data_IF_105036895551
#
_entry.id   IF_105036895551
#
_cell.length_a   1.000
_cell.length_b   1.000
_cell.length_c   1.000
_cell.angle_alpha   90.00
_cell.angle_beta   90.00
_cell.angle_gamma   90.00
#
_symmetry.space_group_name_H-M   'P 1'
#
loop_
_entity.id
_entity.type
_entity.pdbx_description
1 polymer ?
#
# COMPACT_ATOMS: atom_id res chain seq x y z
N UNK A 1 -20.01 -13.63 2.26
CA UNK A 1 -19.93 -13.97 0.52
C UNK A 1 -19.18 -12.81 -0.36
N UNK A 2 -17.43 -13.49 -0.25
CA UNK A 2 -16.75 -12.78 -0.94
C UNK A 2 -16.89 -12.88 -2.15
N UNK A 3 -17.87 -12.05 -3.39
CA UNK A 3 -17.49 -12.01 -4.77
C UNK A 3 -16.63 -11.33 -5.42
N UNK A 4 -15.10 -12.72 -6.18
CA UNK A 4 -14.56 -12.28 -7.03
C UNK A 4 -13.75 -10.74 -7.35
N UNK A 5 -12.24 -11.00 -7.47
CA UNK A 5 -11.75 -10.05 -7.31
C UNK A 5 -11.41 -10.34 -9.28
N UNK A 6 -12.82 -9.79 -9.66
CA UNK A 6 -12.46 -9.58 -11.29
C UNK A 6 -13.25 -7.85 -11.65
N UNK A 7 -13.08 -7.38 -10.54
CA UNK A 7 -13.84 -5.82 -11.08
C UNK A 7 -13.40 -5.10 -11.27
N UNK A 8 -14.11 -4.22 -12.49
CA UNK A 8 -13.67 -3.67 -13.46
C UNK A 8 -13.29 -2.28 -12.85
N UNK A 9 -13.97 -1.78 -12.02
CA UNK A 9 -13.89 -0.68 -10.80
C UNK A 9 -12.59 -0.63 -10.42
N UNK A 10 -11.38 -1.37 -9.90
CA UNK A 10 -10.39 -1.12 -9.78
C UNK A 10 -9.03 -0.53 -10.83
N UNK A 11 -9.41 -0.84 -12.13
CA UNK A 11 -9.17 -0.15 -13.20
C UNK A 11 -9.11 1.22 -13.15
N UNK A 12 -10.05 1.45 -12.43
CA UNK A 12 -10.32 3.34 -12.58
C UNK A 12 -9.58 4.24 -11.36
N UNK A 13 -9.08 5.10 -11.57
CA UNK A 13 -8.01 5.91 -10.81
C UNK A 13 -8.75 6.51 -9.88
N UNK A 14 -9.61 6.85 -9.87
CA UNK A 14 -10.47 7.50 -9.01
C UNK A 14 -11.27 6.54 -7.68
N UNK A 15 -10.93 5.31 -8.23
CA UNK A 15 -11.66 4.25 -7.49
C UNK A 15 -10.17 4.25 -5.85
N UNK A 16 -9.03 4.60 -6.16
CA UNK A 16 -7.45 4.35 -5.60
C UNK A 16 -8.08 6.00 -4.62
N UNK A 17 -8.37 6.83 -5.56
CA UNK A 17 -8.05 8.34 -4.90
C UNK A 17 -8.72 8.31 -3.35
N UNK A 18 -10.21 7.65 -3.84
CA UNK A 18 -11.32 7.69 -3.07
C UNK A 18 -11.12 6.77 -1.75
N UNK A 19 -10.36 5.63 -1.84
CA UNK A 19 -10.38 4.42 -1.20
C UNK A 19 -8.77 4.90 -0.29
N UNK A 20 -7.60 5.14 -0.84
CA UNK A 20 -6.88 5.69 -0.26
C UNK A 20 -6.67 6.84 0.78
N UNK A 21 -7.51 7.79 -0.02
CA UNK A 21 -8.04 8.93 0.65
C UNK A 21 -8.74 8.83 2.32
N UNK A 22 -8.97 7.45 2.11
CA UNK A 22 -9.91 7.73 3.17
C UNK A 22 -9.94 6.84 4.17
N UNK A 23 -8.53 6.04 4.10
CA UNK A 23 -7.91 5.37 5.23
C UNK A 23 -7.38 5.72 6.46
N UNK A 24 -6.95 6.63 6.73
CA UNK A 24 -6.33 7.02 7.89
C UNK A 24 -7.69 8.21 8.64
N UNK A 25 -8.61 8.25 7.72
CA UNK A 25 -10.08 8.78 8.57
C UNK A 25 -10.97 9.00 7.85
N UNK A 26 -12.27 8.89 8.22
CA UNK A 26 -13.40 9.19 7.35
C UNK A 26 -13.39 10.11 6.84
N UNK A 27 -13.81 10.51 6.01
CA UNK A 27 -13.92 11.36 5.19
C UNK A 27 -15.06 11.76 3.98
N UNK A 28 -15.69 13.14 3.58
CA UNK A 28 -16.83 12.85 2.46
C UNK A 28 -16.27 13.40 1.65
N UNK A 29 -17.11 13.06 0.28
CA UNK A 29 -16.50 13.72 -1.02
C UNK A 29 -16.33 14.54 -1.38
N UNK A 30 -16.60 16.05 -0.85
CA UNK A 30 -15.91 17.37 -1.32
C UNK A 30 -14.63 17.18 -0.51
N UNK A 31 -14.47 16.37 0.34
CA UNK A 31 -13.06 16.06 1.25
C UNK A 31 -12.01 15.99 0.22
N UNK A 32 -12.40 14.71 -0.26
CA UNK A 32 -11.61 14.10 -1.40
C UNK A 32 -11.19 14.90 -2.65
N UNK A 33 -12.65 15.85 -2.98
CA UNK A 33 -12.02 16.04 -4.13
C UNK A 33 -11.53 17.71 -3.95
N UNK A 34 -11.85 18.23 -3.32
CA UNK A 34 -10.87 19.54 -2.76
C UNK A 34 -9.19 19.05 -2.73
N UNK A 35 -9.03 18.16 -1.99
CA UNK A 35 -7.43 17.47 -1.26
C UNK A 35 -6.86 17.16 -2.84
N UNK A 36 -7.68 16.57 -3.50
CA UNK A 36 -6.93 16.50 -5.05
C UNK A 36 -7.37 17.14 -6.45
N UNK A 37 -7.87 18.15 -5.91
CA UNK A 37 -8.08 19.66 -6.99
C UNK A 37 -9.33 18.99 -7.90
N UNK A 38 -10.45 18.45 -7.61
CA UNK A 38 -11.13 17.55 -8.53
C UNK A 38 -12.33 18.93 -8.52
N UNK A 39 -13.12 19.44 -9.54
CA UNK A 39 -14.10 20.01 -9.48
C UNK A 39 -15.29 19.73 -10.23
N UNK A 40 -16.53 19.98 -9.77
CA UNK A 40 -17.73 19.72 -10.28
C UNK A 40 -18.39 18.01 -10.14
N UNK A 41 -18.58 17.61 -10.98
CA UNK A 41 -18.88 16.19 -10.96
C UNK A 41 -18.10 15.31 -11.21
N UNK A 42 -16.53 15.75 -11.33
CA UNK A 42 -15.47 14.91 -11.17
C UNK A 42 -15.52 13.60 -10.79
N UNK A 43 -16.05 12.82 -9.82
CA UNK A 43 -16.15 11.83 -9.30
C UNK A 43 -17.09 10.63 -10.37
N UNK A 44 -17.81 11.39 -11.49
CA UNK A 44 -18.47 10.39 -12.04
C UNK A 44 -17.26 9.88 -13.05
N UNK A 45 -17.17 8.75 -13.31
CA UNK A 45 -16.14 8.21 -14.39
C UNK A 45 -17.01 7.84 -15.32
N UNK A 46 -16.13 8.01 -16.94
CA UNK A 46 -17.04 7.68 -17.91
C UNK A 46 -16.29 6.03 -18.10
N UNK A 47 -17.56 5.40 -18.23
CA UNK A 47 -17.45 3.82 -18.57
C UNK A 47 -18.06 3.18 -16.98
N UNK A 48 -18.35 4.09 -16.21
CA UNK A 48 -19.40 3.00 -15.48
C UNK A 48 -20.88 3.55 -15.49
N UNK A 49 -22.09 2.45 -15.26
CA UNK A 49 -23.27 2.63 -15.50
C UNK A 49 -23.97 3.71 -14.32
N UNK A 50 -22.93 3.74 -13.29
CA UNK A 50 -23.48 4.44 -12.04
C UNK A 50 -22.11 5.28 -11.62
N UNK A 51 -22.78 6.14 -10.66
CA UNK A 51 -21.28 7.14 -9.92
C UNK A 51 -20.27 5.97 -9.06
N UNK A 52 -19.06 6.50 -9.57
CA UNK A 52 -18.20 4.90 -8.61
C UNK A 52 -18.08 5.01 -7.37
N UNK A 53 -18.76 6.17 -6.42
CA UNK A 53 -19.00 5.54 -5.21
C UNK A 53 -19.93 5.05 -4.85
N UNK A 54 -20.72 4.84 -5.51
CA UNK A 54 -22.18 3.87 -5.22
C UNK A 54 -21.83 2.40 -5.57
N UNK A 55 -20.33 2.48 -6.11
CA UNK A 55 -20.42 0.73 -6.75
C UNK A 55 -19.38 0.76 -5.39
N UNK A 56 -18.24 1.59 -4.90
CA UNK A 56 -17.26 1.12 -3.80
C UNK A 56 -18.56 1.03 -2.56
N UNK A 57 -19.26 1.50 -2.40
CA UNK A 57 -20.22 1.05 -1.07
C UNK A 57 -20.69 -0.22 -1.25
N UNK A 58 -21.62 -0.16 -2.82
CA UNK A 58 -22.35 -1.73 -2.30
C UNK A 58 -21.12 -3.41 -2.55
N UNK A 59 -20.02 -2.47 -3.08
CA UNK A 59 -18.97 -3.92 -3.65
C UNK A 59 -17.74 -4.26 -2.19
N UNK A 60 -18.42 -3.15 -1.15
CA UNK A 60 -17.85 -2.95 0.27
C UNK A 60 -16.25 -2.46 0.38
N UNK A 61 -15.84 -1.99 -0.60
CA UNK A 61 -14.51 -0.95 -0.49
C UNK A 61 -14.27 0.02 0.16
N UNK A 62 -15.72 0.55 0.68
CA UNK A 62 -15.96 1.77 1.02
C UNK A 62 -17.16 1.70 2.16
N UNK A 63 -16.96 2.02 3.31
CA UNK A 63 -18.43 1.83 4.20
C UNK A 63 -18.87 3.66 4.74
N UNK A 64 -20.31 3.65 4.59
CA UNK A 64 -20.78 5.02 5.45
C UNK A 64 -20.90 4.78 6.75
N UNK A 65 -20.12 6.11 7.27
CA UNK A 65 -19.98 6.05 8.84
C UNK A 65 -20.98 6.45 9.65
N UNK A 66 -21.30 8.06 8.86
CA UNK A 66 -22.27 8.80 9.20
C UNK A 66 -22.75 9.69 8.34
N UNK A 67 -23.73 10.83 8.73
CA UNK A 67 -23.85 12.14 7.52
C UNK A 67 -23.79 12.97 8.69
N UNK A 68 -22.52 13.62 8.50
CA UNK A 68 -22.09 14.80 9.14
C UNK A 68 -22.92 16.01 9.18
N UNK A 69 -23.55 16.15 10.69
CA UNK A 69 -24.42 17.62 9.93
C UNK A 69 -23.48 18.83 10.72
N UNK A 70 -22.33 18.93 10.99
CA UNK A 70 -21.57 20.22 11.34
C UNK A 70 -21.91 21.83 10.32
N UNK A 71 -21.98 22.74 11.26
CA UNK A 71 -22.24 23.71 10.69
C UNK A 71 -22.04 23.97 9.23
N UNK A 72 -23.59 23.52 8.39
CA UNK A 72 -23.61 24.27 7.16
C UNK A 72 -23.19 23.30 5.70
N UNK A 73 -22.46 22.12 6.57
CA UNK A 73 -21.59 21.14 5.26
C UNK A 73 -22.54 20.04 5.56
N UNK A 74 -23.62 19.36 4.71
CA UNK A 74 -24.25 18.14 4.95
C UNK A 74 -23.32 17.27 3.55
N UNK A 75 -22.60 16.03 4.40
CA UNK A 75 -22.42 15.65 3.62
C UNK A 75 -21.84 13.70 3.81
N UNK A 76 -22.60 12.98 3.23
CA UNK A 76 -21.95 11.30 3.25
C UNK A 76 -20.79 11.12 3.81
N UNK A 77 -19.98 10.90 4.87
CA UNK A 77 -18.96 10.53 5.37
C UNK A 77 -18.24 9.21 4.99
N UNK A 78 -17.46 8.13 4.82
CA UNK A 78 -16.86 7.39 3.95
C UNK A 78 -15.26 6.59 4.65
N UNK A 79 -15.26 5.77 4.47
CA UNK A 79 -13.85 5.77 5.20
C UNK A 79 -13.73 4.05 4.47
N UNK A 80 -12.50 3.85 4.21
CA UNK A 80 -11.85 2.70 3.22
C UNK A 80 -11.75 1.53 3.86
N UNK A 81 -12.26 0.29 3.53
CA UNK A 81 -12.19 -1.26 4.37
C UNK A 81 -11.09 -1.52 3.62
N UNK A 82 -10.37 -2.72 4.23
CA UNK A 82 -9.37 -3.64 3.94
C UNK A 82 -9.66 -4.73 3.44
N UNK A 83 -11.15 -5.42 3.79
CA UNK A 83 -11.15 -6.91 3.88
C UNK A 83 -11.45 -7.41 2.42
N UNK A 84 -10.97 -6.63 1.42
CA UNK A 84 -10.89 -7.18 0.14
C UNK A 84 -9.52 -7.14 -0.21
N UNK A 85 -8.35 -6.54 0.72
CA UNK A 85 -6.93 -6.26 0.42
C UNK A 85 -6.39 -7.68 -0.03
N UNK A 86 -6.61 -8.84 1.06
CA UNK A 86 -5.83 -10.48 0.89
C UNK A 86 -6.28 -10.51 -0.70
N UNK A 87 -7.61 -11.10 -1.15
CA UNK A 87 -8.01 -11.45 -2.14
C UNK A 87 -7.34 -10.44 -3.70
N UNK A 88 -7.17 -9.44 -3.36
CA UNK A 88 -6.89 -8.60 -4.35
C UNK A 88 -4.62 -8.88 -4.72
N UNK A 89 -4.35 -8.83 -3.67
CA UNK A 89 -2.92 -9.29 -3.70
C UNK A 89 -2.48 -10.79 -4.39
N UNK A 90 -3.12 -11.74 -3.61
CA UNK A 90 -3.49 -13.31 -4.06
C UNK A 90 -3.12 -13.49 -5.81
N UNK A 91 -4.58 -12.29 -6.19
CA UNK A 91 -5.01 -12.61 -7.75
C UNK A 91 -3.53 -11.35 -8.23
N UNK A 92 -3.25 -10.47 -8.06
CA UNK A 92 -2.60 -9.26 -8.70
C UNK A 92 -1.06 -9.97 -8.59
N UNK A 93 -0.61 -10.99 -7.78
CA UNK A 93 0.28 -11.95 -7.73
C UNK A 93 0.56 -12.82 -8.66
N UNK A 94 -0.48 -13.56 -8.75
CA UNK A 94 -0.64 -14.70 -9.50
C UNK A 94 -0.57 -13.91 -10.81
N UNK A 95 -1.63 -13.02 -11.60
CA UNK A 95 -1.58 -12.57 -12.89
C UNK A 95 -0.03 -11.68 -13.32
N UNK A 96 0.27 -10.80 -12.61
CA UNK A 96 1.81 -10.09 -12.50
C UNK A 96 2.94 -11.23 -13.05
N UNK A 97 2.87 -12.41 -12.29
CA UNK A 97 4.10 -13.72 -12.49
C UNK A 97 4.01 -13.85 -13.46
N UNK A 98 2.49 -14.62 -14.41
CA UNK A 98 2.08 -14.96 -15.61
C UNK A 98 2.48 -14.20 -16.48
N UNK A 99 2.41 -12.63 -16.21
CA UNK A 99 2.65 -11.75 -17.29
C UNK A 99 3.76 -11.04 -17.48
N UNK A 100 4.79 -10.76 -16.76
CA UNK A 100 6.23 -10.34 -16.44
C UNK A 100 7.31 -11.64 -16.28
N UNK A 101 7.27 -12.87 -15.81
CA UNK A 101 7.73 -13.70 -15.54
C UNK A 101 8.43 -13.29 -14.48
N UNK A 102 7.97 -12.47 -13.12
CA UNK A 102 8.79 -12.07 -12.19
C UNK A 102 8.19 -12.34 -10.80
N UNK A 103 8.91 -12.94 -10.33
CA UNK A 103 8.24 -14.21 -9.27
C UNK A 103 8.19 -12.85 -8.03
N UNK A 104 8.80 -11.96 -8.08
CA UNK A 104 9.33 -11.02 -6.69
C UNK A 104 8.15 -10.68 -5.98
N UNK A 105 6.94 -10.53 -6.34
CA UNK A 105 5.55 -9.95 -6.00
C UNK A 105 5.01 -11.61 -4.77
N UNK A 106 4.91 -12.62 -5.81
CA UNK A 106 4.76 -13.91 -4.71
C UNK A 106 5.71 -14.37 -3.68
N UNK A 107 6.81 -14.18 -4.60
CA UNK A 107 7.72 -14.07 -3.35
C UNK A 107 7.68 -12.99 -2.03
N UNK A 108 7.41 -12.02 -2.15
CA UNK A 108 7.18 -11.17 -0.69
C UNK A 108 5.80 -11.79 -0.33
N UNK A 109 4.89 -12.12 -0.27
CA UNK A 109 3.57 -12.16 -0.41
C UNK A 109 3.93 -13.99 0.42
N UNK A 110 4.74 -14.67 0.10
CA UNK A 110 5.31 -15.88 0.54
C UNK A 110 5.57 -16.00 1.73
N UNK A 111 6.13 -14.58 1.69
CA UNK A 111 7.44 -14.10 3.42
C UNK A 111 6.07 -13.73 4.11
N UNK A 112 5.13 -13.61 3.71
CA UNK A 112 4.03 -12.95 4.68
C UNK A 112 3.46 -14.50 5.60
N UNK A 113 4.24 -14.46 6.92
CA UNK A 113 3.40 -15.91 7.90
C UNK A 113 2.02 -15.56 8.07
N UNK A 114 1.71 -14.30 8.33
CA UNK A 114 0.34 -14.37 9.31
C UNK A 114 0.04 -12.79 8.16
N UNK A 115 -0.87 -13.32 7.39
CA UNK A 115 -1.91 -12.50 6.63
C UNK A 115 -2.88 -11.38 7.81
N UNK A 116 -3.44 -12.21 8.59
CA UNK A 116 -4.13 -10.99 9.42
C UNK A 116 -3.66 -10.17 10.57
N UNK A 117 -2.58 -10.92 11.05
CA UNK A 117 -1.41 -10.07 11.57
C UNK A 117 -0.74 -8.90 10.74
N UNK A 118 -0.59 -9.37 9.68
CA UNK A 118 -0.01 -7.78 9.11
C UNK A 118 -0.99 -6.98 8.83
N UNK A 119 -2.72 -7.38 8.12
CA UNK A 119 -3.40 -6.19 7.90
C UNK A 119 -3.64 -5.29 9.43
N UNK A 120 -4.25 -5.83 10.22
CA UNK A 120 -4.36 -5.65 12.17
C UNK A 120 -3.26 -4.67 11.99
N UNK A 121 -2.16 -4.79 12.12
CA UNK A 121 -1.21 -4.46 12.28
C UNK A 121 -1.16 -2.66 11.45
N UNK A 122 -1.31 -2.87 10.25
CA UNK A 122 -1.72 -2.02 9.12
C UNK A 122 -2.76 -0.59 9.57
N UNK A 123 -4.14 -1.34 9.88
CA UNK A 123 -5.07 -0.94 10.35
C UNK A 123 -4.85 -0.11 11.95
N UNK A 124 -4.26 -0.38 12.53
CA UNK A 124 -4.04 -0.37 14.19
C UNK A 124 -2.96 1.17 13.88
N UNK A 125 -1.70 0.83 12.88
CA UNK A 125 -1.03 2.22 12.28
C UNK A 125 -1.27 3.12 10.80
N UNK A 126 -2.61 2.55 10.77
CA UNK A 126 -3.42 3.71 10.35
C UNK A 126 -3.21 5.08 9.73
N UNK A 127 -2.72 6.02 10.50
CA UNK A 127 -2.36 7.22 10.39
C UNK A 127 -1.11 7.63 9.38
N UNK A 128 -0.20 6.38 10.61
CA UNK A 128 1.31 6.16 9.60
C UNK A 128 1.54 6.10 8.24
N UNK A 129 1.10 5.15 7.91
CA UNK A 129 0.83 4.48 6.49
C UNK A 129 -0.24 5.51 6.01
N UNK A 130 -1.20 5.95 5.94
CA UNK A 130 -2.14 6.95 4.88
C UNK A 130 -2.29 7.80 5.72
N UNK A 131 -1.51 8.81 5.97
CA UNK A 131 -1.66 10.38 6.23
C UNK A 131 -1.36 10.71 4.75
N UNK A 132 -2.37 12.05 4.73
CA UNK A 132 -2.52 12.34 3.17
C UNK A 132 -1.51 13.02 2.42
N UNK A 133 -0.70 13.25 2.91
CA UNK A 133 0.79 14.07 2.39
C UNK A 133 1.46 12.85 1.98
N UNK A 134 1.65 11.84 2.75
CA UNK A 134 2.29 10.17 2.41
C UNK A 134 1.16 9.50 1.38
N UNK A 135 0.11 9.61 1.43
CA UNK A 135 -0.54 8.74 0.44
C UNK A 135 -0.26 9.70 -1.17
N UNK A 136 -0.37 11.38 -1.08
CA UNK A 136 -0.50 11.43 -2.24
C UNK A 136 1.22 11.43 -3.02
N UNK A 137 2.88 11.30 -2.47
CA UNK A 137 3.93 10.55 -2.49
C UNK A 137 3.77 9.67 -3.70
N UNK A 138 3.09 8.44 -2.55
CA UNK A 138 2.53 7.10 -3.91
C UNK A 138 2.15 7.13 -5.34
N UNK A 139 1.19 8.33 -5.06
CA UNK A 139 0.45 8.54 -6.18
C UNK A 139 1.23 9.19 -7.34
N UNK A 140 2.37 9.71 -7.21
CA UNK A 140 2.95 11.18 -7.96
C UNK A 140 2.94 12.23 -8.43
N UNK A 141 3.40 12.67 -9.34
CA UNK A 141 2.89 13.97 -10.47
C UNK A 141 2.20 13.13 -11.35
N UNK A 142 1.00 13.71 -11.88
CA UNK A 142 -0.40 13.78 -12.10
C UNK A 142 -0.01 12.95 -13.50
N UNK A 143 0.78 12.96 -14.31
CA UNK A 143 0.75 11.76 -16.13
C UNK A 143 1.33 10.33 -15.85
N UNK A 144 1.48 10.25 -14.72
CA UNK A 144 2.02 8.92 -14.85
C UNK A 144 1.30 7.62 -14.12
N UNK A 145 -0.09 8.25 -13.83
CA UNK A 145 -1.14 7.58 -12.29
C UNK A 145 -1.58 6.35 -12.25
N UNK A 146 -1.71 6.00 -13.56
CA UNK A 146 -2.38 4.39 -13.59
C UNK A 146 -1.48 2.92 -12.73
N UNK A 147 0.30 3.63 -13.15
CA UNK A 147 0.57 2.63 -12.65
C UNK A 147 1.37 2.55 -11.13
N UNK A 148 0.93 3.66 -10.13
CA UNK A 148 0.81 3.56 -8.95
C UNK A 148 0.12 3.64 -8.30
N UNK A 149 -1.42 3.69 -8.67
CA UNK A 149 -1.98 2.79 -7.44
C UNK A 149 -2.39 2.17 -6.75
N UNK A 150 -1.74 0.56 -7.16
CA UNK A 150 -1.45 -0.25 -6.37
C UNK A 150 -0.77 -0.08 -5.50
N UNK A 151 0.44 1.05 -5.76
CA UNK A 151 1.19 1.07 -4.30
C UNK A 151 0.50 1.71 -2.93
N UNK A 152 -0.64 1.92 -3.04
CA UNK A 152 -1.10 2.20 -1.56
C UNK A 152 -1.63 0.74 -1.28
N UNK A 153 -1.38 -0.37 -1.86
CA UNK A 153 -1.52 -1.35 -1.12
C UNK A 153 -0.19 -1.86 -0.59
N UNK A 154 0.78 -1.92 -1.80
CA UNK A 154 2.29 -2.63 -1.87
C UNK A 154 2.94 -2.10 -1.10
N UNK A 155 3.40 -0.66 -0.72
CA UNK A 155 4.30 0.52 -0.19
C UNK A 155 4.17 -0.15 1.36
N UNK A 156 2.96 0.02 2.13
CA UNK A 156 2.99 0.02 3.45
C UNK A 156 3.37 -2.10 3.76
N UNK A 157 3.39 -2.70 3.03
CA UNK A 157 3.59 -4.30 2.97
C UNK A 157 4.73 -4.20 3.03
N UNK A 158 5.74 -3.76 1.99
CA UNK A 158 7.08 -3.51 1.17
C UNK A 158 7.54 -2.82 2.26
N UNK A 159 7.33 -1.66 3.28
CA UNK A 159 7.41 -0.77 4.12
C UNK A 159 8.18 -1.52 5.35
N UNK A 160 6.79 -2.01 5.95
CA UNK A 160 7.16 -3.10 7.58
C UNK A 160 8.31 -4.35 6.73
N UNK A 161 8.35 -5.29 5.50
CA UNK A 161 8.65 -6.44 5.43
C UNK A 161 10.31 -5.51 5.40
N UNK A 162 10.83 -4.22 5.11
CA UNK A 162 12.11 -3.69 5.28
C UNK A 162 12.30 -3.48 6.29
N UNK A 163 11.19 -2.81 7.48
CA UNK A 163 11.93 -2.61 8.49
C UNK A 163 11.77 -4.20 9.42
N UNK A 164 11.20 -5.09 9.02
CA UNK A 164 11.55 -6.20 9.95
C UNK A 164 12.78 -7.27 9.16
N UNK A 165 13.24 -7.03 7.96
CA UNK A 165 14.52 -7.74 7.60
C UNK A 165 15.38 -6.73 8.17
N UNK A 166 15.39 -5.24 8.30
CA UNK A 166 16.77 -4.66 9.46
C UNK A 166 16.84 -4.50 10.72
N UNK A 167 15.62 -5.14 11.35
CA UNK A 167 15.48 -5.30 12.79
C UNK A 167 15.93 -6.88 12.73
N UNK A 168 15.64 -7.79 11.85
CA UNK A 168 16.47 -9.44 11.88
C UNK A 168 17.83 -9.40 11.84
N UNK A 169 18.20 -8.15 10.72
CA UNK A 169 19.43 -8.68 10.28
C UNK A 169 20.79 -8.22 11.78
N UNK A 170 19.90 -6.83 11.88
CA UNK A 170 20.79 -5.92 12.98
C UNK A 170 20.83 -7.28 14.15
N UNK A 171 19.81 -8.09 14.64
CA UNK A 171 19.95 -9.00 15.62
C UNK A 171 21.00 -10.23 15.52
N UNK A 172 20.66 -10.30 14.03
CA UNK A 172 21.98 -11.85 13.79
C UNK A 172 23.26 -11.30 13.51
N UNK A 173 23.35 -10.46 13.10
CA UNK A 173 25.00 -9.79 12.65
C UNK A 173 25.59 -8.65 13.35
N UNK A 174 25.13 -8.08 14.19
CA UNK A 174 25.66 -7.44 15.26
C UNK A 174 26.06 -6.04 15.06
N UNK A 175 25.71 -5.52 13.37
CA UNK A 175 26.06 -4.44 12.64
C UNK A 175 25.15 -3.79 12.79
N UNK A 176 25.62 -2.26 13.47
CA UNK A 176 25.29 -0.64 13.25
C UNK A 176 23.74 -0.86 12.15
N UNK A 177 22.80 -0.02 12.99
CA UNK A 177 21.24 0.53 12.18
C UNK A 177 22.01 0.91 10.95
N UNK A 178 22.71 1.93 10.50
CA UNK A 178 22.91 2.43 9.59
C UNK A 178 23.69 1.72 8.67
N UNK A 179 24.74 0.76 8.72
CA UNK A 179 24.91 -0.58 7.78
C UNK A 179 23.61 -1.24 7.41
N UNK A 180 23.32 -1.70 8.53
CA UNK A 180 21.63 -2.34 8.23
C UNK A 180 20.62 -1.45 7.43
N UNK A 181 20.47 -0.85 7.43
CA UNK A 181 19.76 0.01 6.55
C UNK A 181 19.83 -0.36 5.19
N UNK A 182 21.58 0.21 4.57
CA UNK A 182 22.05 0.49 3.65
C UNK A 182 21.86 -1.12 3.01
N UNK A 183 22.10 -2.18 3.61
CA UNK A 183 22.40 -3.58 3.10
C UNK A 183 20.58 -4.14 2.98
N UNK A 184 19.53 -3.36 3.62
CA UNK A 184 17.99 -3.40 3.26
C UNK A 184 17.86 -2.22 2.61
N UNK A 185 18.25 -1.80 1.78
CA UNK A 185 17.96 -0.58 0.33
C UNK A 185 17.62 -1.48 -0.79
N UNK A 186 18.16 -2.65 -1.03
CA UNK A 186 18.73 -3.45 -1.84
C UNK A 186 17.10 -4.10 -1.96
N UNK A 187 16.00 -4.48 -0.87
CA UNK A 187 15.00 -4.14 -1.08
C UNK A 187 13.68 -2.86 -1.34
N UNK A 188 14.70 -2.18 -1.06
CA UNK A 188 13.24 -1.13 -1.33
C UNK A 188 13.59 -0.54 -2.87
N UNK A 189 14.46 -1.10 -3.84
CA UNK A 189 14.63 -0.62 -4.87
C UNK A 189 15.03 -1.53 -5.80
N UNK A 190 13.78 -2.85 -6.13
CA UNK A 190 13.73 -4.00 -6.82
C UNK A 190 11.92 -4.35 -7.48
N UNK A 191 11.54 -3.01 -7.67
CA UNK A 191 10.06 -2.85 -8.30
C UNK A 191 10.48 -1.50 -8.83
N UNK A 192 11.38 -1.23 -9.63
CA UNK A 192 11.07 0.12 -10.57
C UNK A 192 11.26 1.87 -9.98
N UNK A 193 12.41 2.04 -9.59
CA UNK A 193 12.45 3.67 -8.27
C UNK A 193 11.61 4.24 -8.61
N UNK A 194 10.40 4.42 -8.20
CA UNK A 194 9.86 5.80 -7.76
C UNK A 194 10.17 6.62 -6.58
N UNK A 195 11.06 6.99 -6.52
CA UNK A 195 11.81 7.94 -6.15
C UNK A 195 10.69 8.11 -4.65
N UNK A 196 9.03 8.79 -4.90
CA UNK A 196 7.71 8.86 -4.66
C UNK A 196 8.03 7.59 -3.39
N UNK A 197 8.24 6.17 -3.55
CA UNK A 197 8.10 5.09 -2.53
C UNK A 197 9.38 5.36 -1.65
N UNK A 198 10.44 6.03 -1.74
CA UNK A 198 11.51 6.62 -1.40
C UNK A 198 11.17 7.35 0.00
N UNK A 199 10.74 8.67 -0.53
CA UNK A 199 9.89 9.70 0.45
C UNK A 199 9.18 9.14 1.38
N UNK A 200 8.07 8.44 0.77
CA UNK A 200 7.37 7.65 1.64
C UNK A 200 7.56 6.54 2.50
N UNK A 201 8.95 6.18 2.58
CA UNK A 201 9.18 4.94 3.33
C UNK A 201 10.17 5.77 4.45
N UNK A 202 10.61 6.74 3.92
CA UNK A 202 12.01 7.38 4.77
C UNK A 202 10.93 7.88 6.27
N UNK A 203 10.17 8.91 5.47
CA UNK A 203 8.76 8.69 6.53
C UNK A 203 7.85 8.56 7.23
N UNK A 204 7.75 7.41 6.90
CA UNK A 204 6.84 5.81 7.69
C UNK A 204 8.07 5.20 8.51
N UNK A 205 8.95 4.94 8.14
CA UNK A 205 9.97 4.03 8.72
C UNK A 205 10.46 4.76 10.30
N UNK A 206 10.26 6.50 10.12
CA UNK A 206 11.23 7.30 11.30
C UNK A 206 9.85 6.86 12.74
N UNK A 207 8.52 7.23 12.31
CA UNK A 207 7.45 6.37 12.95
C UNK A 207 7.88 5.11 13.73
N UNK A 208 8.23 4.38 13.35
CA UNK A 208 8.13 2.87 13.47
C UNK A 208 10.00 2.30 13.68
N UNK A 209 10.77 3.58 14.21
CA UNK A 209 12.39 2.71 14.74
C UNK A 209 11.85 1.81 16.08
N UNK A 210 10.90 2.50 17.15
CA UNK A 210 11.11 1.86 18.33
C UNK A 210 9.80 1.17 18.65
N UNK A 211 8.73 0.79 17.19
CA UNK A 211 8.11 -0.15 17.06
C UNK A 211 8.56 -1.78 17.42
N UNK A 212 7.90 -2.57 17.53
CA UNK A 212 7.86 -3.69 18.06
C UNK A 212 7.71 -4.24 16.96
N UNK A 213 7.78 -5.03 15.80
CA UNK A 213 7.17 -5.83 14.98
C UNK A 213 6.51 -7.18 15.58
N UNK A 214 5.16 -7.74 15.41
CA UNK A 214 4.94 -8.93 15.54
C UNK A 214 5.72 -10.18 15.39
N UNK A 215 6.37 -10.90 15.91
CA UNK A 215 7.58 -11.84 15.23
C UNK A 215 6.91 -12.99 14.58
N UNK A 216 5.48 -13.58 14.39
CA UNK A 216 4.76 -13.75 13.42
C UNK A 216 4.26 -13.18 12.19
N UNK A 217 4.64 -12.04 11.38
CA UNK A 217 4.35 -11.52 10.58
C UNK A 217 4.81 -11.83 9.20
N UNK A 218 5.76 -12.13 9.54
CA UNK A 218 6.80 -12.81 8.33
C UNK A 218 7.28 -13.87 9.00
N UNK A 219 7.57 -15.21 7.85
CA UNK A 219 8.74 -16.22 8.21
C UNK A 219 9.89 -15.54 8.37
N UNK A 220 10.56 -15.78 8.97
CA UNK A 220 12.28 -15.26 8.72
C UNK A 220 12.98 -16.10 7.99
N UNK A 221 13.14 -17.22 7.75
CA UNK A 221 13.97 -18.13 6.46
C UNK A 221 13.42 -17.63 5.31
N UNK A 222 12.13 -17.50 5.05
CA UNK A 222 12.01 -17.09 4.05
C UNK A 222 11.97 -15.41 3.85
N UNK A 223 12.10 -14.41 4.60
CA UNK A 223 12.41 -13.15 4.19
C UNK A 223 14.50 -13.50 4.30
N UNK A 224 14.93 -14.02 4.97
CA UNK A 224 16.00 -14.27 4.59
C UNK A 224 16.68 -14.12 3.66
N UNK A 225 16.08 -15.31 2.72
CA UNK A 225 16.42 -16.11 1.52
C UNK A 225 16.35 -14.79 0.37
N UNK A 226 15.17 -14.56 0.72
CA UNK A 226 14.86 -12.87 -0.12
C UNK A 226 15.83 -12.15 -0.30
N UNK A 227 15.98 -11.44 0.73
CA UNK A 227 16.82 -10.34 0.69
C UNK A 227 18.25 -11.19 0.58
N UNK A 228 18.92 -12.46 0.89
CA UNK A 228 20.16 -12.58 0.31
C UNK A 228 20.08 -12.53 -1.53
N UNK A 229 18.68 -13.27 -1.61
CA UNK A 229 18.93 -13.36 -3.30
C UNK A 229 19.17 -11.92 -3.90
N UNK A 230 18.38 -10.96 -3.69
CA UNK A 230 18.12 -9.92 -4.22
C UNK A 230 19.10 -8.75 -4.14
N UNK A 231 20.08 -9.37 -2.54
CA UNK A 231 20.85 -8.31 -2.55
C UNK A 231 22.55 -9.22 -3.67
N UNK A 232 22.66 -10.31 -3.88
CA UNK A 232 23.38 -10.85 -4.72
C UNK A 232 22.97 -10.04 -5.82
N UNK A 233 22.25 -10.63 -6.75
CA UNK A 233 21.79 -9.31 -7.76
C UNK A 233 21.93 -7.67 -8.10
N UNK A 234 22.08 -7.35 -6.84
CA UNK A 234 22.59 -6.20 -6.80
C UNK A 234 23.68 -5.89 -7.30
N UNK A 235 24.55 -6.79 -6.45
CA UNK A 235 25.77 -6.94 -6.55
C UNK A 235 26.78 -7.04 -8.19
N UNK A 236 25.43 -7.78 -8.43
CA UNK A 236 25.84 -8.30 -10.01
C UNK A 236 26.02 -6.94 -11.24
N UNK A 237 24.59 -6.52 -10.80
CA UNK A 237 23.88 -4.92 -11.54
C UNK A 237 25.23 -3.79 -11.46
N UNK A 238 26.26 -4.04 -10.48
CA UNK A 238 26.96 -3.22 -10.13
C UNK A 238 28.36 -3.32 -10.81
N UNK A 239 28.28 -4.16 -11.50
CA UNK A 239 29.31 -4.86 -11.84
C UNK A 239 29.48 -5.20 -13.38
N UNK A 240 27.94 -4.98 -14.11
CA UNK A 240 27.72 -4.33 -15.39
C UNK A 240 27.88 -2.85 -15.60
#
# INVERSE_FOLDING_TARGET
MARAVGDSILKFDKFWVIWGTSLDAPRTVKDVQRIWGYEGNALYQKGLERPILEEMIEKGFVKKVSKVKMRGVSGLTIEGNFDWVPDYLEKFAKDTNLRSNNPLILEILDSIGDKKALLRFIKDHRQSFYFIDRVKLLFGNKESLKSNYDMLVFAPILTILNIYAWKMLQKRMGIDENITFFLTSTFIFNMNPKINFLDYFLLVAKDFRDVELPSTMFDQAKVFSLWKRYSVKMKESLFL
#
